data_IF_432046869982
#
_entry.id   IF_432046869982
#
_cell.length_a   1.000
_cell.length_b   1.000
_cell.length_c   1.000
_cell.angle_alpha   90.00
_cell.angle_beta   90.00
_cell.angle_gamma   90.00
#
_symmetry.space_group_name_H-M   'P 1'
#
loop_
_entity.id
_entity.type
_entity.pdbx_description
1 polymer ?
#
# COMPACT_ATOMS: atom_id res chain seq x y z
N UNK A 1 -3.61 10.95 3.17
CA UNK A 1 -2.07 10.17 4.35
C UNK A 1 -2.13 9.60 5.19
N UNK A 2 -2.67 10.46 5.95
CA UNK A 2 -2.77 9.93 7.64
C UNK A 2 -3.58 8.89 7.90
N UNK A 3 -4.32 8.49 6.88
CA UNK A 3 -5.47 7.32 7.03
C UNK A 3 -4.92 5.78 6.65
N UNK A 4 -4.58 5.98 5.54
CA UNK A 4 -4.46 4.66 4.96
C UNK A 4 -2.93 4.60 4.65
N UNK A 5 -1.79 5.89 4.53
CA UNK A 5 -0.57 6.02 4.54
C UNK A 5 0.09 5.08 5.77
N UNK A 6 -0.22 5.34 6.15
CA UNK A 6 0.87 4.51 7.90
C UNK A 6 0.52 2.79 7.61
N UNK A 7 -0.25 2.34 7.48
CA UNK A 7 -0.31 0.96 7.19
C UNK A 7 0.75 0.71 6.45
N UNK A 8 0.67 1.37 5.18
CA UNK A 8 1.20 0.91 4.03
C UNK A 8 3.14 1.14 3.84
N UNK A 9 3.10 2.30 4.57
CA UNK A 9 4.58 2.70 4.84
C UNK A 9 5.17 1.75 6.30
N UNK A 10 4.17 1.32 6.82
CA UNK A 10 4.32 0.39 8.33
C UNK A 10 5.20 -0.92 7.59
N UNK A 11 4.36 -1.50 6.70
CA UNK A 11 4.50 -2.48 5.81
C UNK A 11 5.46 -2.41 4.70
N UNK A 12 5.84 -1.76 4.25
CA UNK A 12 6.83 -1.17 2.84
C UNK A 12 8.31 -1.46 3.98
N UNK A 13 8.12 -0.43 5.11
CA UNK A 13 9.18 -0.61 6.17
C UNK A 13 10.06 -2.13 6.39
N UNK A 14 9.13 -2.12 7.26
CA UNK A 14 9.28 -3.82 7.67
C UNK A 14 9.75 -4.75 6.59
N UNK A 15 9.01 -4.93 5.51
CA UNK A 15 9.59 -5.36 4.34
C UNK A 15 10.81 -5.19 3.33
N UNK A 16 11.17 -3.99 3.96
CA UNK A 16 12.19 -3.19 2.81
C UNK A 16 13.43 -2.48 3.63
N UNK A 17 13.39 -2.35 4.84
CA UNK A 17 14.19 -1.59 5.75
C UNK A 17 13.57 -0.15 5.38
N UNK A 18 14.56 0.63 6.42
CA UNK A 18 14.29 2.13 6.78
C UNK A 18 14.13 3.07 5.31
N UNK A 19 13.31 3.98 4.86
CA UNK A 19 13.51 5.01 3.90
C UNK A 19 14.35 5.40 4.44
N UNK A 20 15.26 6.40 2.67
CA UNK A 20 17.00 7.09 3.47
C UNK A 20 15.70 8.41 2.91
N UNK A 21 15.17 8.52 2.19
CA UNK A 21 14.43 9.64 1.38
C UNK A 21 13.39 9.74 0.60
N UNK A 22 12.28 10.81 0.51
CA UNK A 22 10.98 10.86 0.11
C UNK A 22 10.96 12.07 -1.22
N UNK A 23 10.03 12.07 -2.21
CA UNK A 23 9.80 12.88 -3.24
C UNK A 23 8.12 12.72 -3.68
N UNK A 24 7.48 13.97 -3.57
CA UNK A 24 5.95 13.82 -3.65
C UNK A 24 5.29 14.59 -4.15
N UNK A 25 3.91 14.46 -4.88
CA UNK A 25 3.26 15.62 -5.25
C UNK A 25 1.93 15.25 -4.56
N UNK A 26 1.07 16.36 -3.97
CA UNK A 26 0.14 16.22 -2.87
C UNK A 26 -1.22 17.63 -3.67
N UNK A 27 -2.30 16.90 -3.82
CA UNK A 27 -3.04 17.70 -4.40
C UNK A 27 -4.79 17.37 -4.07
N UNK A 28 -5.42 18.53 -3.54
CA UNK A 28 -7.06 18.98 -3.41
C UNK A 28 -7.68 18.41 -4.43
N UNK A 29 -8.23 17.48 -4.60
CA UNK A 29 -9.19 17.30 -6.78
C UNK A 29 -10.33 17.92 -6.45
N UNK A 30 -11.28 17.99 -6.07
CA UNK A 30 -12.26 18.34 -5.43
C UNK A 30 -11.92 19.66 -3.98
N UNK A 31 -12.35 20.71 -4.17
CA UNK A 31 -12.25 21.53 -2.65
C UNK A 31 -13.41 21.56 -2.01
N UNK A 32 -14.77 21.02 -2.24
CA UNK A 32 -15.64 20.72 -1.74
C UNK A 32 -16.68 19.22 -1.89
N UNK A 33 -16.72 19.19 -1.18
CA UNK A 33 -17.67 17.44 -1.23
C UNK A 33 -19.08 17.42 -0.27
N UNK A 34 -20.11 16.92 -0.74
CA UNK A 34 -21.22 16.68 -0.25
C UNK A 34 -21.17 15.29 1.05
N UNK A 35 -21.56 15.66 1.91
CA UNK A 35 -21.49 14.44 2.63
C UNK A 35 -22.91 13.56 1.90
N UNK A 36 -22.83 12.25 2.35
CA UNK A 36 -23.30 10.78 2.39
C UNK A 36 -24.10 10.06 2.81
N UNK A 37 -23.35 10.53 4.40
CA UNK A 37 -24.12 9.60 5.18
C UNK A 37 -24.84 10.56 6.12
N UNK A 38 -25.52 9.85 7.15
CA UNK A 38 -26.71 10.84 7.97
C UNK A 38 -25.77 11.21 9.40
N UNK A 39 -25.82 11.88 9.71
CA UNK A 39 -27.39 12.85 10.16
C UNK A 39 -27.17 14.11 8.96
N UNK A 40 -25.94 14.64 8.48
CA UNK A 40 -25.55 15.22 7.70
C UNK A 40 -25.45 15.45 5.97
N UNK A 41 -26.56 13.98 5.99
CA UNK A 41 -26.66 14.24 4.30
C UNK A 41 -27.26 15.34 3.77
N UNK A 42 -26.11 15.68 2.44
CA UNK A 42 -26.73 16.65 1.73
C UNK A 42 -25.71 17.50 1.44
N UNK A 43 -25.22 18.16 3.11
CA UNK A 43 -24.88 19.16 3.79
C UNK A 43 -23.20 19.03 2.42
N UNK A 44 -22.94 20.29 2.04
CA UNK A 44 -21.21 20.71 1.67
C UNK A 44 -20.49 20.93 2.64
N UNK A 45 -19.31 20.25 2.64
CA UNK A 45 -17.73 20.67 3.31
C UNK A 45 -16.70 20.98 2.65
N UNK A 46 -16.02 22.03 2.68
CA UNK A 46 -14.83 22.21 2.18
C UNK A 46 -14.04 21.34 2.62
N UNK A 47 -13.47 20.71 1.36
CA UNK A 47 -11.92 19.88 1.87
C UNK A 47 -10.50 20.48 1.96
N UNK A 48 -10.11 20.60 3.48
CA UNK A 48 -8.67 20.86 3.40
C UNK A 48 -7.71 20.28 3.41
N UNK A 49 -7.61 18.78 3.34
CA UNK A 49 -6.22 17.77 3.69
C UNK A 49 -6.45 17.49 1.79
N UNK A 50 -5.06 17.12 1.64
CA UNK A 50 -4.92 16.62 -0.03
C UNK A 50 -5.58 15.05 -0.03
N UNK A 51 -6.29 15.06 -1.06
CA UNK A 51 -6.98 13.87 -1.06
C UNK A 51 -6.43 12.84 -2.55
N UNK A 52 -5.40 13.42 -2.83
CA UNK A 52 -4.37 12.64 -3.71
C UNK A 52 -2.74 13.07 -3.40
N UNK A 53 -2.67 11.66 -3.04
CA UNK A 53 -1.10 11.71 -2.91
C UNK A 53 -0.30 10.90 -3.75
N UNK A 54 1.21 11.18 -4.27
CA UNK A 54 1.61 10.59 -5.26
C UNK A 54 2.97 10.81 -4.31
N UNK A 55 3.78 9.49 -4.69
CA UNK A 55 5.32 9.70 -3.75
C UNK A 55 6.14 8.41 -4.21
N UNK A 56 7.84 9.00 -4.61
CA UNK A 56 9.13 8.04 -4.65
C UNK A 56 10.14 7.80 -3.59
N UNK A 57 10.27 6.87 -2.86
CA UNK A 57 11.41 6.23 -1.60
C UNK A 57 11.97 5.30 -1.67
N UNK A 58 13.48 5.94 -1.78
CA UNK A 58 14.73 5.51 -1.98
C UNK A 58 14.65 4.87 -0.66
N UNK A 59 15.15 3.62 -0.63
CA UNK A 59 15.04 2.72 0.53
C UNK A 59 16.73 2.74 1.13
N UNK A 60 17.58 2.60 2.62
CA UNK A 60 18.66 2.38 3.01
C UNK A 60 19.02 1.49 1.96
N UNK A 61 18.33 -0.38 1.57
CA UNK A 61 18.29 -1.53 0.54
C UNK A 61 18.90 -1.32 -0.55
N UNK A 62 18.72 0.27 -0.94
CA UNK A 62 18.56 0.57 -2.93
C UNK A 62 17.29 0.35 -3.37
N UNK A 63 16.38 -0.05 -2.53
CA UNK A 63 15.09 -0.28 -3.47
C UNK A 63 14.37 0.90 -3.56
N UNK A 64 13.84 1.20 -4.64
CA UNK A 64 13.25 2.18 -5.02
C UNK A 64 11.64 2.01 -4.88
N UNK A 65 10.80 2.82 -4.61
CA UNK A 65 9.53 2.37 -4.03
C UNK A 65 8.40 3.49 -4.72
N UNK A 66 7.21 3.33 -5.00
CA UNK A 66 6.31 4.11 -5.28
C UNK A 66 4.85 4.01 -4.77
N UNK A 67 4.24 4.93 -4.34
CA UNK A 67 3.38 5.17 -3.09
C UNK A 67 2.34 6.14 -3.72
N UNK A 68 1.23 5.64 -3.72
CA UNK A 68 0.02 6.27 -4.60
C UNK A 68 -1.03 5.99 -3.68
N UNK A 69 -2.26 7.35 -2.62
CA UNK A 69 -3.05 7.08 -1.91
C UNK A 69 -4.25 7.80 -2.86
N UNK A 70 -5.07 8.05 -2.96
CA UNK A 70 -5.89 8.40 -3.45
C UNK A 70 -7.34 8.17 -2.74
N UNK A 71 -7.89 9.10 -2.46
CA UNK A 71 -9.70 9.11 -1.85
C UNK A 71 -10.19 10.33 -3.21
N UNK A 72 -9.75 10.21 -4.41
CA UNK A 72 -10.61 10.63 -6.04
C UNK A 72 -10.34 9.49 -6.47
N UNK A 73 -10.02 8.27 -6.26
CA UNK A 73 -9.52 7.02 -8.05
C UNK A 73 -11.05 7.07 -8.12
N UNK A 74 -11.91 7.48 -9.23
CA UNK A 74 -13.14 7.26 -9.75
C UNK A 74 -13.25 5.81 -10.60
N UNK A 75 -13.84 4.94 -10.25
CA UNK A 75 -14.14 3.90 -11.11
C UNK A 75 -13.75 2.75 -11.35
N UNK A 76 -13.53 2.28 -9.52
CA UNK A 76 -13.42 1.12 -9.45
C UNK A 76 -11.94 0.65 -10.00
N UNK A 77 -11.10 1.69 -9.48
CA UNK A 77 -9.59 1.93 -10.18
C UNK A 77 -8.62 -0.11 -9.39
N UNK A 78 -8.14 -0.51 -10.33
CA UNK A 78 -8.00 -2.02 -9.87
C UNK A 78 -6.12 -1.87 -9.96
N UNK A 79 -5.89 -1.24 -8.35
CA UNK A 79 -4.48 -0.83 -8.53
C UNK A 79 -3.67 -1.90 -7.88
N UNK A 80 -2.62 -2.71 -7.59
CA UNK A 80 -2.31 -3.77 -6.76
C UNK A 80 -1.92 -2.39 -5.49
N UNK A 81 -2.32 -3.45 -4.08
CA UNK A 81 -2.37 -3.01 -2.70
C UNK A 81 -0.77 -2.78 -2.23
N UNK A 82 0.16 -3.64 -2.49
CA UNK A 82 1.34 -3.59 -2.13
C UNK A 82 2.17 -5.09 -3.97
N UNK A 83 3.05 -4.27 -4.54
CA UNK A 83 3.67 -5.15 -5.35
C UNK A 83 5.17 -5.22 -5.22
N UNK A 84 5.54 -6.36 -4.86
CA UNK A 84 7.38 -6.40 -4.89
C UNK A 84 7.98 -6.62 -6.02
N UNK A 85 8.51 -5.97 -7.31
CA UNK A 85 9.19 -6.65 -8.28
C UNK A 85 10.97 -6.98 -7.80
N UNK A 86 11.12 -8.53 -7.47
CA UNK A 86 12.67 -8.92 -7.54
C UNK A 86 13.19 -9.33 -8.23
N UNK A 87 14.43 -9.63 -8.13
CA UNK A 87 15.03 -10.39 -9.08
C UNK A 87 14.74 -11.77 -9.52
N UNK A 88 14.00 -12.36 -8.71
CA UNK A 88 13.84 -13.76 -9.06
C UNK A 88 12.38 -13.88 -9.13
N UNK A 89 11.66 -13.14 -8.86
CA UNK A 89 9.62 -12.78 -9.34
C UNK A 89 9.12 -11.97 -8.79
N UNK A 90 8.29 -11.27 -9.18
CA UNK A 90 7.27 -10.52 -8.49
C UNK A 90 6.51 -11.01 -6.97
N UNK A 91 6.11 -10.45 -5.79
CA UNK A 91 5.24 -10.75 -4.72
C UNK A 91 3.90 -9.44 -5.20
N UNK A 92 2.59 -10.12 -4.37
CA UNK A 92 1.57 -9.55 -4.95
C UNK A 92 1.35 -9.94 -3.27
N UNK A 93 1.34 -8.96 -2.18
CA UNK A 93 0.52 -9.00 -1.05
C UNK A 93 -0.75 -8.31 -0.59
N UNK A 94 -1.35 -8.54 -0.14
CA UNK A 94 -2.63 -8.09 0.38
C UNK A 94 -2.85 -7.08 0.65
N UNK A 95 -4.32 -6.27 0.97
CA UNK A 95 -4.23 -4.93 0.97
C UNK A 95 -3.81 -4.86 2.94
N UNK A 96 -2.84 -3.94 3.41
CA UNK A 96 -2.49 -4.22 5.00
C UNK A 96 -3.81 -3.41 6.00
N UNK A 97 -4.50 -2.82 4.95
CA UNK A 97 -5.71 -2.41 6.32
C UNK A 97 -6.66 -3.95 6.58
N UNK A 98 -6.82 -4.78 6.13
CA UNK A 98 -7.14 -5.94 6.08
C UNK A 98 -7.01 -6.79 6.87
N UNK A 99 -6.19 -6.96 7.04
CA UNK A 99 -5.15 -7.51 8.01
C UNK A 99 -5.33 -9.61 7.85
N UNK A 100 -5.63 -9.21 5.91
CA UNK A 100 -6.14 -10.44 6.14
C UNK A 100 -5.90 -11.27 4.38
N UNK A 101 -5.77 -12.07 3.60
CA UNK A 101 -5.58 -12.24 2.34
C UNK A 101 -4.31 -12.63 1.66
N UNK A 102 -4.75 -13.58 0.52
CA UNK A 102 -3.45 -14.45 -0.24
C UNK A 102 -2.29 -13.82 -0.12
N UNK A 103 -1.04 -14.17 -0.13
CA UNK A 103 0.15 -13.32 -0.39
C UNK A 103 -0.14 -14.41 -2.09
N UNK A 104 0.58 -13.65 -3.43
CA UNK A 104 0.89 -14.42 -4.05
C UNK A 104 1.96 -14.12 -4.48
N UNK A 105 2.79 -15.00 -5.45
CA UNK A 105 4.03 -14.85 -5.81
C UNK A 105 4.24 -15.92 -7.74
N UNK A 106 4.90 -14.73 -8.35
CA UNK A 106 5.00 -15.12 -9.31
C UNK A 106 6.64 -15.15 -9.94
N UNK A 107 6.97 -16.39 -9.81
CA UNK A 107 8.53 -16.41 -10.12
C UNK A 107 8.96 -16.50 -11.33
N UNK A 108 9.93 -15.96 -12.09
CA UNK A 108 10.51 -15.69 -13.40
C UNK A 108 10.75 -17.75 -14.12
N UNK A 109 10.51 -18.71 -13.34
CA UNK A 109 10.72 -19.97 -14.31
C UNK A 109 9.44 -20.31 -13.80
N UNK A 110 8.16 -19.78 -13.71
CA UNK A 110 6.83 -20.38 -13.72
C UNK A 110 6.27 -19.18 -13.98
N UNK A 111 4.94 -19.85 -15.26
CA UNK A 111 4.37 -18.98 -15.86
C UNK A 111 2.96 -18.94 -15.08
N UNK A 112 2.81 -19.22 -14.16
CA UNK A 112 1.13 -18.63 -13.62
C UNK A 112 2.35 -18.25 -11.96
N UNK A 113 0.76 -17.23 -11.40
CA UNK A 113 0.69 -16.77 -9.85
C UNK A 113 0.60 -18.43 -8.88
N UNK A 114 1.43 -18.08 -7.77
CA UNK A 114 1.05 -19.31 -7.03
C UNK A 114 1.12 -18.55 -5.62
N UNK A 115 -0.42 -19.23 -4.93
CA UNK A 115 -0.26 -18.78 -3.57
C UNK A 115 0.75 -19.24 -2.61
N UNK A 116 1.19 -18.27 -1.68
CA UNK A 116 1.93 -18.92 -0.57
C UNK A 116 1.05 -18.98 0.45
N UNK A 117 1.08 -20.04 1.56
CA UNK A 117 0.57 -20.26 2.62
C UNK A 117 0.83 -19.44 3.81
N UNK A 118 0.37 -18.24 4.67
CA UNK A 118 0.79 -17.59 6.14
C UNK A 118 1.13 -18.61 6.82
N UNK A 119 2.51 -18.63 6.48
CA UNK A 119 3.24 -19.34 7.50
C UNK A 119 3.04 -18.79 9.23
N UNK A 120 2.48 -17.87 9.32
CA UNK A 120 2.44 -17.44 10.89
C UNK A 120 0.89 -16.45 10.63
N UNK A 121 0.48 -17.48 11.51
CA UNK A 121 -0.85 -17.20 12.01
C UNK A 121 -1.02 -16.46 13.54
N UNK A 122 -1.45 -14.86 12.81
CA UNK A 122 -1.41 -13.49 13.72
C UNK A 122 -2.39 -12.68 13.26
N UNK A 123 -3.67 -13.87 12.92
CA UNK A 123 -5.54 -13.09 12.89
C UNK A 123 -6.06 -12.78 14.04
N UNK A 124 -5.15 -12.21 15.27
CA UNK A 124 -5.45 -11.49 16.08
C UNK A 124 -4.39 -10.53 16.66
N UNK A 125 -4.71 -9.26 15.66
CA UNK A 125 -4.11 -7.65 15.84
C UNK A 125 -2.99 -8.12 16.91
N UNK A 126 -1.87 -7.86 16.08
CA UNK A 126 -0.58 -7.02 16.17
C UNK A 126 0.48 -7.42 15.00
N UNK A 127 0.79 -5.81 14.75
CA UNK A 127 1.90 -5.93 13.61
C UNK A 127 2.94 -7.05 13.62
N UNK A 128 3.51 -7.75 12.77
CA UNK A 128 5.06 -7.96 12.51
C UNK A 128 5.33 -8.79 11.38
N UNK A 129 6.35 -8.30 10.52
CA UNK A 129 6.98 -8.83 9.32
C UNK A 129 8.32 -9.21 9.44
N UNK A 130 8.75 -10.33 9.87
CA UNK A 130 10.16 -10.95 9.44
C UNK A 130 10.25 -11.97 9.25
N UNK A 131 11.35 -12.58 8.14
CA UNK A 131 11.11 -13.44 7.32
C UNK A 131 10.99 -13.66 6.12
N UNK A 132 11.62 -12.72 5.10
CA UNK A 132 11.79 -12.97 3.34
C UNK A 132 12.80 -12.35 3.11
N UNK A 133 13.44 -11.02 3.73
CA UNK A 133 14.45 -9.76 2.86
C UNK A 133 16.11 -10.45 2.78
N UNK A 134 15.87 -11.72 3.17
CA UNK A 134 17.61 -12.38 3.70
C UNK A 134 17.55 -13.12 2.04
N UNK A 135 16.93 -13.47 1.17
CA UNK A 135 17.07 -13.75 0.37
C UNK A 135 16.75 -13.81 -1.29
N UNK A 136 16.36 -12.97 -1.35
CA UNK A 136 16.07 -12.11 -3.10
C UNK A 136 16.76 -10.37 -3.21
N UNK A 137 17.37 -9.69 -2.22
CA UNK A 137 17.79 -8.26 -2.71
C UNK A 137 19.28 -8.58 -2.96
#
# INVERSE_FOLDING_TARGET
MFDMGPYYLTALVAMLGPIRRVTGSTRISYPERTITSQPKFGQTVRVETPTHVAGVMDFQSGVIGTIITSFDACGGAQVPRIEICGSQGTLSVPDPNTFEGPIHVKRHDHKEWSEIPLIHGYAENTVVWECWTSHML
#
